data_IF_875279065344
#
_entry.id   IF_875279065344
#
_cell.length_a   1.000
_cell.length_b   1.000
_cell.length_c   1.000
_cell.angle_alpha   90.00
_cell.angle_beta   90.00
_cell.angle_gamma   90.00
#
_symmetry.space_group_name_H-M   'P 1'
#
loop_
_entity.id
_entity.type
_entity.pdbx_description
1 polymer ?
#
# COMPACT_ATOMS: atom_id res chain seq x y z
N UNK A 1 6.21 -15.37 -9.70
CA UNK A 1 6.55 -14.51 -8.19
C UNK A 1 5.50 -14.92 -7.37
N UNK A 2 4.38 -14.59 -7.86
CA UNK A 2 3.04 -14.74 -6.22
C UNK A 2 2.94 -15.76 -5.57
N UNK A 3 2.86 -17.30 -6.58
CA UNK A 3 3.21 -18.52 -6.19
C UNK A 3 4.61 -18.89 -5.31
N UNK A 4 5.73 -18.51 -6.15
CA UNK A 4 6.90 -18.24 -5.35
C UNK A 4 6.51 -17.96 -3.94
N UNK A 5 6.45 -16.62 -3.87
CA UNK A 5 6.06 -15.98 -2.73
C UNK A 5 5.06 -16.81 -1.51
N UNK A 6 3.93 -17.31 -2.01
CA UNK A 6 3.04 -17.92 -1.12
C UNK A 6 3.80 -19.74 -0.76
N UNK A 7 4.46 -19.74 -1.98
CA UNK A 7 4.72 -21.32 -1.27
C UNK A 7 5.88 -21.34 -0.73
N UNK A 8 6.87 -20.63 -0.62
CA UNK A 8 8.51 -19.94 0.25
C UNK A 8 7.97 -19.44 1.22
N UNK A 9 7.01 -18.50 1.65
CA UNK A 9 6.85 -17.68 2.62
C UNK A 9 7.83 -16.59 3.26
N UNK A 10 8.85 -16.94 2.65
CA UNK A 10 10.27 -16.12 2.98
C UNK A 10 11.04 -16.07 1.76
N UNK A 11 12.30 -14.98 1.75
CA UNK A 11 13.31 -14.88 0.56
C UNK A 11 14.80 -14.11 1.08
N UNK A 12 15.55 -14.62 0.42
CA UNK A 12 16.93 -13.78 0.73
C UNK A 12 17.20 -12.84 0.10
N UNK A 13 17.81 -11.65 0.78
CA UNK A 13 18.39 -10.71 0.81
C UNK A 13 19.90 -10.78 1.10
N UNK A 14 20.45 -10.49 -0.39
CA UNK A 14 21.63 -10.34 -0.28
C UNK A 14 22.19 -8.89 0.33
N UNK A 15 22.69 -8.53 1.32
CA UNK A 15 23.15 -6.54 1.37
C UNK A 15 24.77 -6.60 0.94
N UNK A 16 25.21 -6.30 0.15
CA UNK A 16 26.34 -5.98 -0.43
C UNK A 16 26.93 -4.54 -0.26
N UNK A 17 28.05 -5.09 0.37
CA UNK A 17 28.74 -3.36 1.09
C UNK A 17 30.22 -3.96 1.35
N UNK A 18 30.78 -3.03 2.02
CA UNK A 18 32.09 -3.36 3.42
C UNK A 18 31.68 -4.78 3.93
N UNK A 19 30.82 -5.05 4.54
CA UNK A 19 30.11 -6.05 5.37
C UNK A 19 29.43 -7.10 4.98
N UNK A 20 29.35 -7.79 3.57
CA UNK A 20 28.55 -8.32 3.21
C UNK A 20 27.35 -9.49 3.99
N UNK A 21 26.56 -9.46 3.89
CA UNK A 21 25.56 -10.54 4.68
C UNK A 21 24.35 -10.63 4.06
N UNK A 22 23.99 -12.25 3.93
CA UNK A 22 22.75 -13.03 3.87
C UNK A 22 21.44 -12.43 4.56
N UNK A 23 20.29 -11.58 4.69
CA UNK A 23 18.89 -11.47 5.69
C UNK A 23 18.09 -12.04 4.93
N UNK A 24 17.18 -13.20 6.30
CA UNK A 24 16.32 -13.35 5.62
C UNK A 24 15.04 -13.32 5.59
N UNK A 25 14.30 -13.17 4.86
CA UNK A 25 12.57 -12.22 5.19
C UNK A 25 11.67 -13.27 5.43
N UNK A 26 10.75 -13.65 6.03
CA UNK A 26 9.80 -14.53 6.35
C UNK A 26 8.69 -13.78 6.70
N UNK A 27 7.29 -14.49 6.28
CA UNK A 27 6.51 -14.27 7.27
C UNK A 27 5.51 -13.43 5.75
N UNK A 28 6.11 -13.77 4.69
CA UNK A 28 5.64 -12.88 3.15
C UNK A 28 4.07 -13.57 2.49
N UNK A 29 3.48 -12.90 2.33
CA UNK A 29 2.47 -13.67 1.55
C UNK A 29 2.38 -12.66 -0.16
N UNK A 30 1.41 -13.15 -0.98
CA UNK A 30 1.31 -11.96 -2.13
C UNK A 30 0.05 -12.55 -2.50
N UNK A 31 -0.62 -11.13 -2.92
CA UNK A 31 -2.09 -11.25 -3.88
C UNK A 31 -1.91 -10.84 -5.12
N UNK A 32 -2.83 -11.13 -5.95
CA UNK A 32 -2.63 -10.69 -7.83
C UNK A 32 -3.25 -9.05 -7.20
N UNK A 33 -2.54 -7.56 -7.37
CA UNK A 33 -3.45 -5.87 -7.69
C UNK A 33 -4.55 -6.29 -7.92
N UNK A 34 -4.60 -6.75 -9.47
CA UNK A 34 -5.59 -6.94 -9.70
C UNK A 34 -7.02 -7.57 -9.64
N UNK A 35 -6.39 -8.85 -8.61
CA UNK A 35 -7.68 -9.41 -8.05
C UNK A 35 -8.27 -8.46 -7.08
N UNK A 36 -9.88 -9.10 -6.76
CA UNK A 36 -10.29 -8.38 -5.89
C UNK A 36 -10.01 -8.57 -3.85
N UNK A 37 -9.04 -9.52 -3.67
CA UNK A 37 -8.71 -10.34 -2.42
C UNK A 37 -8.16 -8.57 -1.94
N UNK A 38 -7.59 -7.79 -2.91
CA UNK A 38 -6.14 -6.63 -2.50
C UNK A 38 -7.39 -5.38 -2.09
N UNK A 39 -8.78 -5.67 -1.90
CA UNK A 39 -9.70 -4.55 -1.55
C UNK A 39 -9.75 -5.09 0.05
N UNK A 40 -9.66 -6.36 0.03
CA UNK A 40 -9.82 -6.62 1.95
C UNK A 40 -8.84 -6.67 2.41
N UNK A 41 -7.65 -6.93 1.84
CA UNK A 41 -6.21 -6.61 2.63
C UNK A 41 -6.07 -4.90 2.75
N UNK A 42 -6.55 -3.93 2.33
CA UNK A 42 -6.08 -2.87 2.38
C UNK A 42 -7.54 -2.46 3.25
N UNK A 43 -8.42 -2.68 3.37
CA UNK A 43 -9.20 -2.36 4.17
C UNK A 43 -9.15 -2.88 5.87
N UNK A 44 -8.32 -3.96 6.34
CA UNK A 44 -7.65 -4.66 7.45
C UNK A 44 -6.25 -3.64 7.88
N UNK A 45 -5.99 -3.84 6.91
CA UNK A 45 -4.09 -3.34 7.46
C UNK A 45 -4.24 -1.85 8.09
N UNK A 46 -3.12 -2.00 8.84
CA UNK A 46 -2.51 -0.43 9.53
C UNK A 46 -1.71 0.39 8.77
N UNK A 47 -1.00 -0.26 7.83
CA UNK A 47 0.35 0.22 7.18
C UNK A 47 -0.12 -0.31 5.65
N UNK A 48 -0.25 0.78 4.70
CA UNK A 48 -0.17 0.46 2.43
C UNK A 48 0.80 1.11 2.95
N UNK A 49 2.04 0.33 2.07
CA UNK A 49 2.99 0.94 1.22
C UNK A 49 3.35 0.74 -0.06
N UNK A 50 3.83 1.65 -1.13
CA UNK A 50 3.96 1.39 -2.12
C UNK A 50 5.57 1.58 -2.89
N UNK A 51 5.97 0.51 -4.11
CA UNK A 51 7.32 0.77 -4.39
C UNK A 51 6.77 0.79 -6.17
N UNK A 52 6.11 1.18 -6.59
CA UNK A 52 5.86 1.09 -8.14
C UNK A 52 6.00 1.59 -9.16
N UNK A 53 6.73 2.72 -8.97
CA UNK A 53 6.87 4.06 -10.24
C UNK A 53 5.53 4.59 -10.12
N UNK A 54 5.66 5.91 -10.57
CA UNK A 54 4.95 7.23 -10.97
C UNK A 54 3.97 6.45 -11.68
N UNK A 55 4.16 5.68 -12.72
CA UNK A 55 3.10 5.17 -14.05
C UNK A 55 2.26 4.49 -13.70
N UNK A 56 2.58 3.45 -12.23
CA UNK A 56 1.72 2.62 -11.77
C UNK A 56 0.93 2.91 -10.30
N UNK A 57 1.54 4.05 -9.92
CA UNK A 57 1.21 4.79 -8.60
C UNK A 57 -0.50 5.19 -8.65
N UNK A 58 -0.62 6.16 -10.24
CA UNK A 58 -2.12 6.29 -10.37
C UNK A 58 -2.95 5.25 -11.13
N UNK A 59 -2.64 3.84 -11.00
CA UNK A 59 -3.16 2.71 -11.68
C UNK A 59 -4.19 2.08 -10.29
N UNK A 60 -3.22 2.00 -9.37
CA UNK A 60 -3.48 1.21 -8.23
C UNK A 60 -4.35 1.94 -7.53
N UNK A 61 -4.55 3.61 -7.55
CA UNK A 61 -5.31 4.41 -6.88
C UNK A 61 -6.85 3.90 -6.45
N UNK A 62 -7.50 3.67 -7.97
CA UNK A 62 -8.50 3.40 -7.73
C UNK A 62 -9.27 1.87 -7.01
N UNK A 63 -7.82 0.94 -6.67
CA UNK A 63 -8.07 -0.14 -5.80
C UNK A 63 -7.68 0.50 -4.43
N UNK A 64 -7.08 1.33 -4.50
CA UNK A 64 -6.77 1.72 -2.68
C UNK A 64 -8.01 2.59 -2.24
N UNK A 65 -8.49 3.28 -3.33
CA UNK A 65 -9.75 4.11 -3.07
C UNK A 65 -10.82 2.86 -2.60
N UNK A 66 -11.32 2.12 -3.41
CA UNK A 66 -11.92 0.53 -3.32
C UNK A 66 -11.83 0.36 -1.54
N UNK A 67 -10.52 0.07 -1.73
CA UNK A 67 -10.09 -0.29 0.10
C UNK A 67 -10.35 0.33 0.83
N UNK A 68 -10.12 2.22 0.72
CA UNK A 68 -10.47 2.34 1.73
C UNK A 68 -12.38 2.69 1.97
N UNK A 69 -13.31 2.76 1.07
CA UNK A 69 -14.58 2.84 0.46
C UNK A 69 -14.82 1.58 2.05
N UNK A 70 -14.71 0.32 1.86
CA UNK A 70 -14.76 -1.07 2.14
C UNK A 70 -14.25 -0.88 3.48
N UNK A 71 -13.47 -0.38 3.89
CA UNK A 71 -12.94 0.26 5.47
C UNK A 71 -13.62 0.94 6.12
N UNK A 72 -14.19 1.80 5.54
CA UNK A 72 -15.86 2.40 5.82
C UNK A 72 -16.66 2.14 6.11
N UNK A 73 -17.41 1.46 5.08
CA UNK A 73 -18.48 0.54 5.17
C UNK A 73 -18.70 -0.63 6.07
N UNK A 74 -17.66 -1.55 6.18
CA UNK A 74 -17.08 -2.29 7.71
C UNK A 74 -16.88 -1.18 9.20
N UNK A 75 -17.19 0.06 9.06
CA UNK A 75 -16.72 0.83 10.57
C UNK A 75 -15.55 0.65 11.04
N UNK A 76 -14.39 -0.04 9.94
CA UNK A 76 -13.58 0.15 10.59
C UNK A 76 -12.44 1.44 10.64
N UNK A 77 -12.56 2.05 11.85
CA UNK A 77 -12.32 3.56 12.40
C UNK A 77 -10.50 3.75 12.81
N UNK A 78 -10.04 2.49 12.73
CA UNK A 78 -8.49 2.36 13.74
C UNK A 78 -7.51 3.15 12.38
N UNK A 79 -7.19 3.97 12.90
CA UNK A 79 -5.57 4.80 11.87
C UNK A 79 -4.65 4.05 11.06
N UNK A 80 -5.26 3.90 9.94
CA UNK A 80 -4.14 3.47 8.53
C UNK A 80 -3.39 4.46 8.58
N UNK A 81 -2.16 4.46 7.62
CA UNK A 81 -1.07 4.91 7.31
C UNK A 81 -0.73 4.43 5.72
N UNK A 82 -0.53 5.63 4.45
CA UNK A 82 -0.06 5.10 3.81
C UNK A 82 0.88 5.81 3.21
N UNK A 83 2.34 4.94 2.88
CA UNK A 83 3.47 5.97 2.40
C UNK A 83 3.61 5.37 0.96
N UNK A 84 3.89 6.48 -0.11
CA UNK A 84 4.55 5.67 -0.94
C UNK A 84 5.86 6.12 -0.86
N UNK A 85 6.75 4.70 -0.75
CA UNK A 85 7.80 4.79 -0.79
C UNK A 85 8.84 4.82 -2.26
N UNK A 86 8.55 5.87 -2.89
CA UNK A 86 8.92 6.21 -4.55
C UNK A 86 9.93 7.02 -4.80
N UNK A 87 10.79 6.57 -5.49
CA UNK A 87 11.81 7.49 -5.98
C UNK A 87 10.67 9.08 -6.35
N UNK A 88 9.84 9.75 -5.79
CA UNK A 88 9.21 11.63 -6.34
C UNK A 88 9.50 11.92 -5.18
N UNK A 89 9.65 13.50 -5.38
CA UNK A 89 8.99 14.46 -4.63
C UNK A 89 7.24 14.19 -4.14
N UNK A 90 7.63 13.84 -2.40
CA UNK A 90 6.28 13.70 -1.96
C UNK A 90 5.06 12.97 -3.28
N UNK A 91 5.85 11.54 -3.41
CA UNK A 91 4.71 10.60 -3.91
C UNK A 91 3.19 9.96 -3.22
N UNK A 92 3.53 10.40 -2.15
CA UNK A 92 2.52 9.88 -1.02
C UNK A 92 1.06 10.69 -1.41
N UNK A 93 1.55 12.26 -1.29
CA UNK A 93 0.71 13.65 -1.73
C UNK A 93 -0.10 13.37 -2.99
N UNK A 94 0.43 12.81 -3.84
CA UNK A 94 0.02 12.54 -5.38
C UNK A 94 -0.52 11.37 -5.45
N UNK A 95 -0.30 10.23 -4.93
CA UNK A 95 -0.95 9.07 -4.52
C UNK A 95 -2.74 9.38 -3.86
N UNK A 96 -2.22 10.41 -3.10
CA UNK A 96 -3.88 10.95 -2.37
C UNK A 96 -4.63 11.53 -3.16
N UNK A 97 -4.02 12.27 -4.11
CA UNK A 97 -4.88 13.42 -5.04
C UNK A 97 -5.80 12.04 -6.01
N UNK A 98 -4.90 11.03 -6.65
CA UNK A 98 -5.71 10.12 -7.26
C UNK A 98 -6.35 9.21 -6.47
N UNK A 99 -6.44 8.97 -5.16
CA UNK A 99 -7.15 8.14 -4.64
C UNK A 99 -8.75 9.10 -4.13
N UNK A 100 -8.68 10.42 -3.81
CA UNK A 100 -9.73 11.69 -3.31
C UNK A 100 -10.42 11.73 -5.12
N UNK A 101 -9.95 11.48 -6.22
CA UNK A 101 -10.51 11.97 -7.45
C UNK A 101 -11.47 10.38 -7.48
N UNK A 102 -11.43 9.18 -6.48
CA UNK A 102 -12.23 8.37 -6.89
C UNK A 102 -13.65 8.25 -5.79
N UNK A 103 -13.44 8.97 -4.50
CA UNK A 103 -14.22 9.09 -3.90
C UNK A 103 -15.30 10.16 -3.18
N UNK A 104 -16.54 9.52 -3.23
CA UNK A 104 -17.62 10.88 -2.87
C UNK A 104 -17.22 11.68 -1.87
N UNK A 105 -17.91 12.78 -1.46
CA UNK A 105 -17.50 13.20 -0.45
C UNK A 105 -18.08 13.19 1.01
N UNK A 106 -18.19 12.48 1.38
CA UNK A 106 -18.67 11.55 2.28
C UNK A 106 -17.72 10.78 2.79
N UNK A 107 -17.09 9.79 1.70
CA UNK A 107 -15.88 9.18 1.94
C UNK A 107 -14.95 9.84 2.33
N UNK A 108 -14.48 10.77 1.44
CA UNK A 108 -13.38 11.71 1.65
C UNK A 108 -13.38 12.37 2.93
N UNK A 109 -14.25 12.99 3.85
CA UNK A 109 -14.18 13.37 5.24
C UNK A 109 -14.19 12.38 5.74
N UNK A 110 -14.07 11.18 5.75
CA UNK A 110 -13.94 9.62 6.50
C UNK A 110 -12.37 9.56 6.49
N UNK A 111 -12.10 9.45 5.22
CA UNK A 111 -10.81 9.58 4.57
C UNK A 111 -9.43 10.27 5.35
N UNK A 112 -10.07 11.94 5.75
CA UNK A 112 -9.61 12.24 6.16
C UNK A 112 -8.99 12.70 8.09
N UNK A 113 -10.57 11.84 8.49
CA UNK A 113 -10.17 11.70 9.63
C UNK A 113 -9.42 10.35 9.93
N UNK A 114 -9.16 9.53 9.57
CA UNK A 114 -8.84 8.23 9.82
C UNK A 114 -7.39 7.86 9.45
N UNK A 115 -7.44 7.87 8.18
CA UNK A 115 -6.38 7.77 6.93
C UNK A 115 -4.68 8.91 7.02
N UNK A 116 -4.00 8.44 7.57
CA UNK A 116 -2.46 9.11 7.16
C UNK A 116 -1.91 9.24 5.71
N UNK A 117 -1.76 10.28 4.77
CA UNK A 117 -1.12 10.03 4.12
C UNK A 117 0.15 11.02 4.19
N UNK A 118 1.37 9.80 3.84
CA UNK A 118 2.77 10.43 4.48
C UNK A 118 3.95 10.26 3.25
N UNK A 119 3.88 11.54 3.21
CA UNK A 119 5.76 11.84 2.30
C UNK A 119 6.47 11.34 2.91
N UNK A 120 7.47 10.73 2.02
CA UNK A 120 8.48 9.62 2.34
C UNK A 120 9.79 10.42 1.78
N UNK A 121 10.91 10.08 1.87
CA UNK A 121 12.20 9.84 0.95
C UNK A 121 12.74 8.28 1.58
N UNK A 122 13.49 7.84 -0.03
CA UNK A 122 13.89 6.53 0.50
C UNK A 122 15.15 6.38 -0.60
#
# INVERSE_FOLDING_TARGET
>A
LLDALNKRKSYQVNVVGEQARVEEVKNVSAVNSGSPEVVALIAEADIVTTAVGPQILARIAATVAQGLITRHQQGNTRPLNIIACENMVRGTSQLKQHVFAALSEDEQRWVEQHVGFVDSAV
#
